data_IF_204481063200
#
_entry.id   IF_204481063200
#
_cell.length_a   1.000
_cell.length_b   1.000
_cell.length_c   1.000
_cell.angle_alpha   90.00
_cell.angle_beta   90.00
_cell.angle_gamma   90.00
#
_symmetry.space_group_name_H-M   'P 1'
#
loop_
_entity.id
_entity.type
_entity.pdbx_description
1 polymer ?
#
# COMPACT_ATOMS: atom_id res chain seq x y z
N UNK A 1 3.42 -3.79 -23.16
CA UNK A 1 3.48 -2.83 -21.70
C UNK A 1 4.46 -3.06 -20.85
N UNK A 2 4.58 -1.66 -20.51
CA UNK A 2 5.67 -1.24 -19.57
C UNK A 2 5.35 -1.87 -18.51
N UNK A 3 6.87 -2.53 -18.01
CA UNK A 3 6.72 -2.89 -16.57
C UNK A 3 6.92 -1.46 -15.32
N UNK A 4 6.56 -2.03 -14.64
CA UNK A 4 6.43 -0.56 -13.42
C UNK A 4 7.70 -0.69 -12.89
N UNK A 5 8.54 -0.02 -13.26
CA UNK A 5 9.89 0.25 -12.70
C UNK A 5 9.44 0.52 -11.09
N UNK A 6 9.89 -0.60 -10.50
CA UNK A 6 9.56 -0.92 -8.73
C UNK A 6 10.47 -1.48 -7.89
N UNK A 7 10.98 -1.11 -6.81
CA UNK A 7 12.44 -0.99 -6.09
C UNK A 7 12.49 -2.61 -6.40
N UNK A 8 13.49 -3.23 -6.08
CA UNK A 8 13.92 -4.69 -6.41
C UNK A 8 13.58 -5.51 -5.06
N UNK A 9 13.39 -4.73 -4.11
CA UNK A 9 13.01 -5.83 -2.45
C UNK A 9 11.64 -5.80 -2.77
N UNK A 10 10.61 -5.29 -3.54
CA UNK A 10 9.15 -5.36 -3.52
C UNK A 10 9.00 -6.19 -4.60
N UNK A 11 8.48 -7.32 -4.94
CA UNK A 11 7.36 -7.49 -6.42
C UNK A 11 6.02 -7.58 -6.01
N UNK A 12 5.79 -7.02 -7.07
CA UNK A 12 4.69 -6.58 -8.20
C UNK A 12 3.74 -7.52 -7.62
N UNK A 13 2.50 -7.04 -7.59
CA UNK A 13 1.09 -8.17 -7.22
C UNK A 13 0.18 -8.26 -8.57
N UNK A 14 -0.44 -7.12 -8.80
CA UNK A 14 -1.15 -6.80 -9.47
C UNK A 14 -1.71 -5.09 -9.18
N UNK A 15 -2.32 -4.38 -10.74
CA UNK A 15 -2.57 -3.12 -10.72
C UNK A 15 -4.23 -3.42 -10.98
N UNK A 16 -5.11 -2.59 -10.40
CA UNK A 16 -7.13 -2.30 -10.64
C UNK A 16 -6.90 -1.04 -10.67
N UNK A 17 -7.57 -0.44 -11.96
CA UNK A 17 -7.78 1.18 -11.88
C UNK A 17 -9.25 0.91 -11.21
N UNK A 18 -9.43 2.38 -10.62
CA UNK A 18 -11.05 2.14 -9.71
C UNK A 18 -11.39 3.59 -10.45
N UNK A 19 -12.32 3.72 -11.13
CA UNK A 19 -12.40 4.83 -11.97
C UNK A 19 -13.22 5.87 -10.81
N UNK A 20 -14.21 5.22 -9.79
CA UNK A 20 -14.89 6.30 -8.91
C UNK A 20 -13.86 6.91 -8.50
N UNK A 21 -12.99 6.67 -8.47
CA UNK A 21 -11.92 7.79 -7.39
C UNK A 21 -10.33 8.27 -7.99
N UNK A 22 -10.96 8.39 -9.62
CA UNK A 22 -9.59 8.86 -10.65
C UNK A 22 -8.13 8.06 -10.35
N UNK A 23 -8.16 7.02 -10.16
CA UNK A 23 -7.00 6.36 -9.29
C UNK A 23 -6.77 4.77 -9.88
N UNK A 24 -5.48 4.36 -9.59
CA UNK A 24 -5.24 3.29 -10.15
C UNK A 24 -4.53 2.51 -8.32
N UNK A 25 -4.78 1.48 -8.32
CA UNK A 25 -4.04 0.86 -7.19
C UNK A 25 -3.15 -0.54 -7.79
N UNK A 26 -1.84 -0.07 -7.32
CA UNK A 26 -0.91 -1.08 -7.38
C UNK A 26 -1.07 -1.93 -6.06
N UNK A 27 -0.55 -2.99 -6.44
CA UNK A 27 -0.31 -3.69 -5.01
C UNK A 27 1.37 -4.43 -5.09
N UNK A 28 1.74 -4.23 -3.91
CA UNK A 28 3.11 -4.44 -3.73
C UNK A 28 3.60 -5.38 -3.03
N UNK A 29 4.17 -6.76 -2.62
CA UNK A 29 5.16 -7.39 -1.50
C UNK A 29 6.50 -7.46 -1.34
N UNK A 30 6.75 -6.83 -0.10
CA UNK A 30 8.15 -6.75 0.14
C UNK A 30 8.87 -8.19 -0.12
N UNK A 31 9.85 -8.40 -0.25
CA UNK A 31 10.41 -9.94 -0.25
C UNK A 31 11.02 -10.37 1.08
N UNK A 32 11.43 -9.33 1.71
CA UNK A 32 12.35 -10.25 2.77
C UNK A 32 11.07 -10.36 4.22
N UNK A 33 10.14 -9.23 4.21
CA UNK A 33 9.51 -9.27 5.47
C UNK A 33 7.90 -9.89 5.06
N UNK A 34 7.59 -9.78 3.65
CA UNK A 34 5.93 -10.20 3.07
C UNK A 34 5.16 -9.22 3.41
N UNK A 35 5.51 -7.65 3.78
CA UNK A 35 4.41 -6.40 3.94
C UNK A 35 4.02 -6.13 2.82
N UNK A 36 2.70 -5.81 2.98
CA UNK A 36 1.94 -5.06 1.59
C UNK A 36 2.19 -3.68 1.59
N UNK A 37 2.58 -3.43 0.62
CA UNK A 37 2.25 -1.63 -0.08
C UNK A 37 1.81 -2.04 -0.93
N UNK A 38 0.40 -0.50 -0.79
CA UNK A 38 -0.56 -0.37 -2.37
C UNK A 38 -0.11 1.18 -2.65
N UNK A 39 0.23 1.35 -3.71
CA UNK A 39 0.58 2.44 -4.33
C UNK A 39 -0.91 3.29 -4.90
N UNK A 40 -1.06 3.90 -4.51
CA UNK A 40 -2.36 4.61 -5.06
C UNK A 40 -2.01 5.74 -6.27
N UNK A 41 -1.65 5.50 -7.65
CA UNK A 41 -1.22 6.26 -8.27
C UNK A 41 -2.59 7.05 -9.05
N UNK A 42 -2.23 8.38 -8.80
CA UNK A 42 -3.49 9.92 -9.55
C UNK A 42 -2.22 11.17 -9.64
N UNK A 43 -3.26 11.82 -10.29
CA UNK A 43 -2.61 13.23 -10.88
C UNK A 43 -2.89 14.32 -9.85
N UNK A 44 -2.84 13.99 -8.58
CA UNK A 44 -2.76 15.07 -7.48
C UNK A 44 -1.61 15.12 -6.92
N UNK A 45 -0.76 16.38 -6.71
CA UNK A 45 0.50 16.49 -6.40
C UNK A 45 0.35 16.63 -4.94
N UNK A 46 -0.86 16.71 -4.26
CA UNK A 46 -0.60 16.08 -2.46
C UNK A 46 -0.49 14.53 -2.32
N UNK A 47 0.84 14.31 -2.26
CA UNK A 47 1.23 13.40 -1.73
C UNK A 47 1.17 12.54 -0.43
N UNK A 48 0.55 11.26 0.21
CA UNK A 48 0.50 11.44 1.37
C UNK A 48 0.98 9.49 1.68
N UNK A 49 1.78 9.45 2.74
CA UNK A 49 2.08 8.25 3.10
C UNK A 49 1.39 7.76 4.64
N UNK A 50 1.04 6.30 4.21
CA UNK A 50 0.50 5.38 5.68
C UNK A 50 1.13 4.56 6.05
N UNK A 51 1.60 4.16 7.19
CA UNK A 51 1.89 2.91 7.49
C UNK A 51 0.60 2.19 8.69
N UNK A 52 0.19 0.79 8.09
CA UNK A 52 -1.09 0.65 9.14
C UNK A 52 0.20 -1.03 9.76
N UNK A 53 -0.48 -0.49 11.21
CA UNK A 53 -0.23 -1.65 11.93
C UNK A 53 -1.11 -2.67 12.64
N UNK A 54 -1.34 -4.20 12.72
CA UNK A 54 -2.70 -4.61 13.09
C UNK A 54 -2.61 -4.72 14.66
N UNK A 55 -3.37 -3.60 15.22
CA UNK A 55 -3.10 -3.49 16.68
C UNK A 55 -4.91 -4.34 17.67
N UNK A 56 -4.57 -5.39 18.03
CA UNK A 56 -5.90 -6.13 18.54
C UNK A 56 -5.57 -5.83 20.08
N UNK A 57 -5.83 -5.29 20.48
CA UNK A 57 -5.86 -5.46 22.42
C UNK A 57 -6.94 -6.05 22.97
N UNK A 58 -6.50 -6.81 24.07
CA UNK A 58 -7.01 -8.38 24.48
C UNK A 58 -7.93 -7.28 25.74
N UNK A 59 -7.40 -5.96 26.37
CA UNK A 59 -8.12 -5.39 27.12
C UNK A 59 -8.39 -3.42 26.89
N UNK A 60 -8.94 -3.46 28.22
CA UNK A 60 -9.67 -1.96 27.88
C UNK A 60 -8.79 -0.47 28.32
N UNK A 61 -7.49 -0.56 28.43
CA UNK A 61 -6.14 0.14 28.89
C UNK A 61 -5.90 1.33 28.14
N UNK A 62 -6.40 0.70 26.67
CA UNK A 62 -5.71 2.09 25.33
C UNK A 62 -4.43 1.43 24.96
N UNK A 63 -3.56 0.39 25.38
CA UNK A 63 -2.18 0.05 25.03
C UNK A 63 -1.94 0.44 23.24
N UNK A 64 -2.86 0.74 22.47
CA UNK A 64 -2.60 0.56 21.23
C UNK A 64 -2.63 1.98 20.49
N UNK A 65 -3.51 2.89 21.24
CA UNK A 65 -3.80 4.52 21.08
C UNK A 65 -2.70 5.40 21.44
#
# INVERSE_FOLDING_TARGET
>A
MSESIHHPAFTFVRSQPIAALNLTVDEYRHNATGARHYHMATDDPQNVFLVGLRTVPEDSTGVAH
#
